data_IF_475293963889
#
_entry.id   IF_475293963889
#
_cell.length_a   1.000
_cell.length_b   1.000
_cell.length_c   1.000
_cell.angle_alpha   90.00
_cell.angle_beta   90.00
_cell.angle_gamma   90.00
#
_symmetry.space_group_name_H-M   'P 1'
#
loop_
_entity.id
_entity.type
_entity.pdbx_description
1 polymer ?
#
# COMPACT_ATOMS: atom_id res chain seq x y z
N UNK A 1 -53.92 49.36 -23.33
CA UNK A 1 -52.74 49.80 -24.15
C UNK A 1 -51.75 50.07 -23.04
N UNK A 2 -50.41 49.83 -23.22
CA UNK A 2 -49.41 49.80 -24.79
C UNK A 2 -48.20 48.62 -24.48
N UNK A 3 -48.01 47.40 -25.20
CA UNK A 3 -46.64 46.73 -24.65
C UNK A 3 -45.67 47.88 -25.19
N UNK A 4 -44.33 47.45 -24.15
CA UNK A 4 -43.46 47.82 -24.63
C UNK A 4 -42.61 47.16 -24.14
N UNK A 5 -41.89 45.89 -25.44
CA UNK A 5 -41.06 45.22 -25.47
C UNK A 5 -39.78 45.87 -25.81
N UNK A 6 -38.88 45.50 -24.60
CA UNK A 6 -36.99 45.53 -25.04
C UNK A 6 -36.37 44.14 -24.38
N UNK A 7 -35.86 43.61 -25.34
CA UNK A 7 -35.13 42.64 -24.27
C UNK A 7 -34.10 43.03 -23.87
N UNK A 8 -33.60 42.68 -22.77
CA UNK A 8 -32.23 42.69 -22.81
C UNK A 8 -31.38 40.61 -22.13
N UNK A 9 -31.81 39.94 -23.01
CA UNK A 9 -31.01 38.97 -22.67
C UNK A 9 -29.55 38.94 -22.06
N UNK A 10 -28.68 39.01 -21.00
CA UNK A 10 -27.25 38.32 -20.90
C UNK A 10 -27.36 38.58 -19.10
N UNK A 11 -26.80 37.53 -18.50
CA UNK A 11 -26.03 36.85 -18.40
C UNK A 11 -26.03 36.47 -17.16
N UNK A 12 -26.26 34.54 -18.05
CA UNK A 12 -25.56 33.78 -16.70
C UNK A 12 -23.57 34.03 -15.95
N UNK A 13 -24.23 33.84 -14.83
CA UNK A 13 -22.69 33.27 -13.98
C UNK A 13 -23.14 32.13 -13.42
N UNK A 14 -22.86 31.62 -14.24
CA UNK A 14 -22.24 30.02 -13.78
C UNK A 14 -20.86 29.70 -12.78
N UNK A 15 -21.15 29.60 -11.29
CA UNK A 15 -20.30 28.99 -10.51
C UNK A 15 -20.43 27.61 -10.52
N UNK A 16 -19.66 27.13 -11.92
CA UNK A 16 -19.64 26.41 -11.78
C UNK A 16 -18.00 26.18 -10.55
N UNK A 17 -17.76 25.96 -9.32
CA UNK A 17 -16.27 25.48 -8.63
C UNK A 17 -15.64 24.31 -9.82
N UNK A 18 -15.08 24.73 -10.56
CA UNK A 18 -14.16 23.88 -11.42
C UNK A 18 -13.70 22.97 -10.09
N UNK A 19 -14.31 21.18 -10.02
CA UNK A 19 -14.03 20.51 -9.54
C UNK A 19 -13.06 20.05 -10.39
N UNK A 20 -11.88 20.30 -9.55
CA UNK A 20 -10.65 19.14 -10.12
C UNK A 20 -11.41 17.12 -9.97
N UNK A 21 -11.30 16.63 -10.27
CA UNK A 21 -11.43 15.04 -9.82
C UNK A 21 -10.91 15.04 -8.82
N UNK A 22 -11.72 14.42 -7.65
CA UNK A 22 -11.10 14.63 -6.46
C UNK A 22 -10.00 13.25 -6.60
N UNK A 23 -9.36 13.19 -6.29
CA UNK A 23 -8.09 12.04 -6.44
C UNK A 23 -8.96 10.85 -5.51
N UNK A 24 -8.60 9.97 -5.70
CA UNK A 24 -9.15 8.77 -4.37
C UNK A 24 -8.88 9.43 -3.23
N UNK A 25 -10.00 8.92 -2.29
CA UNK A 25 -9.76 9.69 -0.75
C UNK A 25 -8.55 9.38 0.00
N UNK A 26 -8.21 10.27 0.62
CA UNK A 26 -7.04 9.31 1.41
C UNK A 26 -7.20 8.70 2.61
N UNK A 27 -6.48 7.35 2.80
CA UNK A 27 -6.63 6.51 4.15
C UNK A 27 -6.69 5.57 3.71
N UNK A 28 -6.80 4.18 4.28
CA UNK A 28 -6.96 3.14 3.81
C UNK A 28 -8.67 2.10 4.33
N UNK A 29 -8.39 1.15 3.23
CA UNK A 29 -9.58 0.42 3.17
C UNK A 29 -9.16 -0.78 3.87
N UNK A 30 -9.28 -0.73 5.52
CA UNK A 30 -9.31 -1.68 6.40
C UNK A 30 -9.96 -3.10 6.55
N UNK A 31 -9.67 -4.25 6.40
CA UNK A 31 -10.43 -5.20 6.41
C UNK A 31 -9.26 -6.35 7.16
N UNK A 32 -8.53 -5.70 8.16
CA UNK A 32 -8.19 -6.31 9.28
C UNK A 32 -8.37 -6.47 10.68
N UNK A 33 -8.07 -6.92 11.57
CA UNK A 33 -8.38 -6.90 12.57
C UNK A 33 -7.70 -5.53 13.52
N UNK A 34 -6.47 -5.21 13.04
CA UNK A 34 -5.80 -3.87 13.12
C UNK A 34 -6.68 -2.52 13.21
N UNK A 35 -6.67 -1.60 13.76
CA UNK A 35 -7.63 -0.12 14.09
C UNK A 35 -6.96 0.63 12.65
N UNK A 36 -7.92 1.77 12.51
CA UNK A 36 -6.76 2.30 11.17
C UNK A 36 -5.83 3.19 12.25
N UNK A 37 -6.31 3.53 13.20
CA UNK A 37 -4.99 4.61 14.26
C UNK A 37 -3.63 3.40 14.01
N UNK A 38 -4.09 1.70 13.92
CA UNK A 38 -2.82 1.15 14.41
C UNK A 38 -1.93 1.39 12.58
N UNK A 39 -2.52 1.08 11.96
CA UNK A 39 -2.37 1.16 10.18
C UNK A 39 -1.82 2.74 10.12
N UNK A 40 -2.06 3.61 10.86
CA UNK A 40 -1.89 5.08 10.42
C UNK A 40 -0.30 5.53 11.41
N UNK A 41 -0.44 3.99 12.42
CA UNK A 41 0.82 4.69 12.95
C UNK A 41 1.94 3.56 12.07
N UNK A 42 1.56 3.14 11.49
CA UNK A 42 2.42 2.08 10.99
C UNK A 42 3.50 3.14 9.94
N UNK A 43 2.33 3.81 8.81
CA UNK A 43 2.41 4.55 7.98
C UNK A 43 3.08 5.80 8.60
N UNK A 44 2.83 6.66 9.60
CA UNK A 44 3.92 7.11 9.77
C UNK A 44 5.19 6.79 9.93
N UNK A 45 5.60 5.65 10.62
CA UNK A 45 7.10 4.59 10.92
C UNK A 45 7.44 4.53 9.39
N UNK A 46 6.67 4.29 8.18
CA UNK A 46 7.28 4.32 7.07
C UNK A 46 7.84 5.50 6.40
N UNK A 47 6.48 6.92 6.65
CA UNK A 47 6.93 8.25 6.66
C UNK A 47 8.50 8.46 7.00
N UNK A 48 8.45 8.54 8.46
CA UNK A 48 9.49 8.82 9.30
C UNK A 48 10.89 7.98 9.03
N UNK A 49 10.97 6.94 8.64
CA UNK A 49 12.05 5.66 7.80
C UNK A 49 12.27 6.65 6.53
N UNK A 50 11.81 6.57 5.48
CA UNK A 50 11.96 7.25 4.19
C UNK A 50 12.54 8.76 4.46
N UNK A 51 12.45 9.45 5.35
CA UNK A 51 12.39 11.18 5.44
C UNK A 51 14.17 10.93 6.31
N UNK A 52 14.56 10.11 6.66
CA UNK A 52 15.78 9.62 7.21
C UNK A 52 16.84 8.86 6.75
N UNK A 53 16.36 8.52 5.23
CA UNK A 53 16.75 7.19 4.79
C UNK A 53 16.32 6.73 3.80
N UNK A 54 16.92 6.73 2.43
CA UNK A 54 16.30 6.08 1.68
C UNK A 54 17.18 4.59 0.79
N UNK A 55 16.73 3.25 1.22
CA UNK A 55 17.49 1.65 0.61
C UNK A 55 16.63 1.40 -0.92
N UNK A 56 17.31 1.69 -1.74
CA UNK A 56 16.42 1.56 -3.02
C UNK A 56 16.57 0.25 -3.91
N UNK A 57 17.70 -0.68 -2.99
CA UNK A 57 18.35 -2.02 -3.23
C UNK A 57 18.09 -3.15 -2.16
N UNK A 58 17.30 -3.36 -1.41
CA UNK A 58 17.43 -4.73 -0.76
C UNK A 58 17.55 -6.08 -0.76
N UNK A 59 16.83 -5.76 -1.86
CA UNK A 59 16.77 -7.09 -2.96
C UNK A 59 17.69 -7.22 -3.59
N UNK A 60 18.21 -6.62 -4.16
CA UNK A 60 19.39 -6.96 -5.34
C UNK A 60 21.08 -7.17 -3.92
N UNK A 61 20.96 -6.63 -3.48
CA UNK A 61 22.17 -6.85 -2.14
C UNK A 61 22.35 -8.18 -1.84
N UNK A 62 20.49 -8.60 -0.76
CA UNK A 62 20.40 -10.15 -0.43
C UNK A 62 20.58 -11.20 -1.64
N UNK A 63 20.05 -10.61 -2.96
CA UNK A 63 20.08 -11.93 -4.26
C UNK A 63 21.22 -12.03 -4.33
N UNK A 64 22.04 -10.72 -4.97
CA UNK A 64 22.91 -10.64 -5.72
C UNK A 64 23.85 -10.25 -5.20
N UNK A 65 24.50 -9.91 -4.09
CA UNK A 65 25.57 -9.75 -3.42
C UNK A 65 25.88 -7.81 -4.12
N UNK A 66 25.24 -7.32 -4.91
CA UNK A 66 25.38 -5.90 -5.24
C UNK A 66 25.55 -4.67 -4.18
N UNK A 67 26.32 -3.85 -4.19
CA UNK A 67 26.46 -2.62 -3.18
C UNK A 67 25.55 -2.24 -2.80
N UNK A 68 25.70 -1.43 -1.68
CA UNK A 68 23.92 -0.84 -1.25
C UNK A 68 24.28 0.83 -2.14
N UNK A 69 23.02 0.60 -2.32
CA UNK A 69 22.01 2.12 -3.25
C UNK A 69 21.53 2.42 -1.87
N UNK A 70 22.10 3.27 -0.91
CA UNK A 70 21.33 3.95 0.08
C UNK A 70 21.67 5.41 -0.11
N UNK A 71 20.47 6.46 -0.30
CA UNK A 71 20.76 7.68 -0.43
C UNK A 71 19.90 8.38 0.98
N UNK A 72 20.50 9.79 0.68
CA UNK A 72 20.05 10.60 1.93
C UNK A 72 18.23 10.36 1.90
N UNK A 73 17.90 10.47 2.77
CA UNK A 73 16.26 10.20 3.27
C UNK A 73 15.75 11.46 2.68
N UNK A 74 14.50 11.22 1.84
CA UNK A 74 13.46 12.27 1.61
C UNK A 74 12.32 12.73 2.29
N UNK A 75 12.85 13.87 2.72
CA UNK A 75 11.71 14.32 3.41
C UNK A 75 9.97 14.79 3.13
N UNK A 76 10.01 14.55 1.46
CA UNK A 76 8.26 15.19 0.80
C UNK A 76 7.57 13.63 0.81
N UNK A 77 8.57 12.39 1.70
CA UNK A 77 7.80 10.96 2.29
C UNK A 77 6.73 11.87 3.10
N UNK A 78 6.83 12.90 4.14
CA UNK A 78 6.06 13.37 5.32
C UNK A 78 4.78 13.91 4.88
N UNK A 79 4.76 14.29 3.54
CA UNK A 79 3.59 14.70 3.10
C UNK A 79 2.77 13.70 2.10
N UNK A 80 3.53 12.61 2.14
CA UNK A 80 2.30 11.45 0.98
C UNK A 80 1.29 10.97 1.86
N UNK A 81 0.32 10.69 1.63
CA UNK A 81 -1.00 9.79 1.83
C UNK A 81 -1.14 8.87 1.61
N UNK A 82 -1.98 7.97 2.14
CA UNK A 82 -2.26 7.01 1.06
C UNK A 82 -3.89 6.95 0.53
N UNK A 83 -3.58 6.18 -0.39
CA UNK A 83 -5.04 6.65 -1.05
C UNK A 83 -5.59 5.73 -1.36
N UNK A 84 -6.78 4.91 -0.80
CA UNK A 84 -7.38 3.83 -0.50
C UNK A 84 -6.94 2.49 -0.31
N UNK A 85 -5.74 2.59 0.05
CA UNK A 85 -4.98 1.36 0.50
C UNK A 85 -5.89 0.36 1.03
N UNK A 86 -6.03 -0.82 0.37
CA UNK A 86 -6.61 -1.99 0.85
C UNK A 86 -5.72 -2.59 1.87
N UNK A 87 -5.83 -2.75 3.40
CA UNK A 87 -5.02 -3.84 3.89
C UNK A 87 -5.65 -5.13 4.68
N UNK A 88 -5.77 -5.99 3.62
CA UNK A 88 -6.70 -7.26 4.38
C UNK A 88 -6.19 -7.98 5.02
N UNK A 89 -7.07 -9.12 5.75
CA UNK A 89 -6.04 -10.07 6.43
C UNK A 89 -6.49 -11.59 5.42
N UNK A 90 -5.81 -12.28 5.29
CA UNK A 90 -5.99 -13.59 4.99
C UNK A 90 -5.96 -15.15 5.58
N UNK A 91 -6.59 -16.18 5.60
CA UNK A 91 -6.68 -17.23 6.74
C UNK A 91 -5.34 -17.62 6.49
N UNK A 92 -4.64 -18.16 7.32
CA UNK A 92 -3.01 -19.16 7.45
C UNK A 92 -3.70 -20.23 6.19
N UNK A 93 -2.93 -20.90 5.78
CA UNK A 93 -3.19 -22.41 4.68
C UNK A 93 -2.50 -23.30 6.41
N UNK A 94 -3.50 -24.53 6.33
CA UNK A 94 -2.85 -25.32 7.20
C UNK A 94 -1.72 -25.95 7.44
N UNK A 95 -1.27 -26.71 8.21
CA UNK A 95 0.07 -27.26 8.45
C UNK A 95 0.53 -28.24 7.54
N UNK A 96 -0.80 -28.55 7.47
CA UNK A 96 -1.17 -30.46 6.67
C UNK A 96 -1.08 -29.54 4.81
N UNK A 97 -1.62 -28.38 4.56
CA UNK A 97 -1.52 -28.62 3.26
C UNK A 97 -0.35 -27.59 2.75
N UNK A 98 0.61 -26.79 3.80
CA UNK A 98 2.27 -26.78 3.72
C UNK A 98 2.84 -27.61 3.62
N UNK A 99 2.69 -28.62 4.49
CA UNK A 99 3.46 -29.57 4.19
C UNK A 99 3.46 -30.37 3.13
N UNK A 100 2.40 -30.87 2.56
CA UNK A 100 1.99 -31.98 1.25
C UNK A 100 2.56 -30.74 0.24
N UNK A 101 2.14 -29.73 -0.30
CA UNK A 101 2.52 -28.29 -0.98
C UNK A 101 4.39 -28.51 -1.28
N UNK A 102 5.00 -28.15 -0.09
CA UNK A 102 6.45 -27.75 0.04
C UNK A 102 7.06 -28.58 0.57
N UNK A 103 6.89 -29.83 1.42
CA UNK A 103 7.64 -30.69 2.40
C UNK A 103 8.24 -29.61 4.00
N UNK A 104 7.84 -28.59 3.96
CA UNK A 104 8.21 -27.46 5.29
C UNK A 104 7.02 -28.07 6.46
N UNK A 105 7.49 -28.14 7.43
CA UNK A 105 6.48 -28.32 8.58
C UNK A 105 6.42 -27.19 9.47
N UNK A 106 5.57 -27.09 9.81
CA UNK A 106 5.30 -25.81 10.62
C UNK A 106 3.99 -26.33 11.42
N UNK A 107 3.94 -25.78 12.98
CA UNK A 107 2.53 -25.91 13.57
C UNK A 107 1.23 -25.25 13.12
N UNK A 108 0.54 -25.42 13.57
CA UNK A 108 -1.20 -24.34 13.01
C UNK A 108 -0.72 -23.16 14.02
N UNK A 109 -1.09 -22.00 14.04
CA UNK A 109 -1.30 -21.21 13.13
C UNK A 109 0.30 -21.24 12.07
N UNK A 110 0.40 -21.26 10.90
CA UNK A 110 1.66 -21.97 10.28
C UNK A 110 2.29 -20.10 9.87
N UNK A 111 1.14 -18.98 10.04
CA UNK A 111 2.12 -17.80 9.79
C UNK A 111 2.12 -17.30 8.02
N UNK A 112 1.63 -18.62 6.93
CA UNK A 112 1.73 -18.34 5.26
C UNK A 112 0.32 -18.45 5.14
N UNK A 113 -0.14 -17.78 3.94
CA UNK A 113 -1.24 -17.66 3.26
C UNK A 113 -0.68 -17.48 1.91
N UNK A 114 -1.90 -18.08 1.13
CA UNK A 114 -1.71 -18.89 -0.21
C UNK A 114 -1.68 -17.72 -1.15
N UNK A 115 -0.29 -17.46 -2.09
CA UNK A 115 -0.09 -15.86 -2.51
C UNK A 115 -0.89 -16.14 -4.18
N UNK A 116 -1.31 -15.38 -4.42
CA UNK A 116 -2.45 -15.23 -5.51
C UNK A 116 -1.59 -15.08 -7.28
N UNK A 117 -1.74 -15.79 -7.73
CA UNK A 117 -1.07 -15.71 -9.35
C UNK A 117 -1.21 -14.43 -9.65
N UNK A 118 -0.45 -13.69 -10.44
CA UNK A 118 0.46 -14.40 -10.47
C UNK A 118 2.05 -13.71 -9.54
N UNK A 119 2.59 -15.13 -8.29
CA UNK A 119 3.32 -14.50 -7.33
C UNK A 119 4.69 -16.02 -7.65
N UNK A 120 5.69 -15.50 -7.21
CA UNK A 120 6.94 -16.20 -7.68
C UNK A 120 6.91 -17.15 -6.51
N UNK A 121 6.28 -17.15 -5.54
CA UNK A 121 5.99 -18.03 -4.02
C UNK A 121 4.60 -18.40 -4.48
N UNK A 122 4.21 -20.06 -3.86
CA UNK A 122 2.67 -20.44 -4.11
C UNK A 122 2.50 -20.05 -2.11
N UNK A 123 3.30 -19.74 -1.45
CA UNK A 123 2.93 -19.57 -0.20
C UNK A 123 3.74 -18.48 0.69
N UNK A 124 3.38 -17.13 1.14
CA UNK A 124 4.40 -16.14 1.75
C UNK A 124 3.52 -15.50 3.41
N UNK A 125 4.48 -15.36 3.80
CA UNK A 125 3.45 -14.29 5.30
C UNK A 125 3.04 -13.54 4.85
N UNK A 126 3.39 -12.67 3.80
CA UNK A 126 2.14 -11.70 3.23
C UNK A 126 2.47 -11.63 1.91
N UNK A 127 1.70 -10.52 0.67
CA UNK A 127 1.94 -10.14 -0.21
C UNK A 127 1.45 -9.37 -0.54
N UNK A 128 1.74 -8.05 -1.52
CA UNK A 128 0.90 -7.11 -2.23
C UNK A 128 0.98 -6.90 -3.46
N UNK A 129 -0.32 -6.37 -3.63
CA UNK A 129 -0.73 -6.66 -5.55
C UNK A 129 -0.76 -5.07 -6.06
N UNK A 130 -0.21 -4.66 -6.90
CA UNK A 130 -0.50 -3.47 -7.17
C UNK A 130 -1.37 -3.45 -8.79
N UNK A 131 -2.73 -3.24 -8.85
CA UNK A 131 -3.64 -3.22 -9.82
C UNK A 131 -3.57 -1.60 -9.89
N UNK A 132 -4.35 -0.98 -11.38
CA UNK A 132 -4.55 0.21 -11.33
C UNK A 132 -5.31 1.23 -10.41
N UNK A 133 -6.16 0.74 -9.84
CA UNK A 133 -7.59 0.90 -9.02
C UNK A 133 -7.69 0.70 -7.45
N UNK A 134 -6.77 -0.18 -7.15
CA UNK A 134 -6.23 -0.57 -6.02
C UNK A 134 -5.13 -1.18 -5.49
N UNK A 135 -4.42 -0.73 -4.60
CA UNK A 135 -3.16 -1.54 -4.20
C UNK A 135 -3.71 -2.28 -2.76
N UNK A 136 -3.77 -4.14 -2.97
CA UNK A 136 -4.02 -4.51 -2.04
C UNK A 136 -3.13 -4.71 -0.89
N UNK A 137 -2.93 -4.87 0.32
CA UNK A 137 -1.91 -5.76 1.02
C UNK A 137 -2.60 -6.98 1.75
N UNK A 138 -1.77 -7.94 1.82
CA UNK A 138 -2.89 -9.50 2.84
C UNK A 138 -0.89 -9.98 3.58
N UNK A 139 -2.00 -10.63 4.71
CA UNK A 139 -1.00 -11.04 5.63
C UNK A 139 -1.62 -12.33 6.55
N UNK A 140 -1.30 -13.18 6.67
CA UNK A 140 -1.70 -14.10 8.10
C UNK A 140 -2.07 -13.52 9.04
N UNK A 141 -3.57 -13.77 9.11
CA UNK A 141 -4.39 -13.48 9.91
C UNK A 141 -4.47 -13.97 11.58
N UNK A 142 -3.42 -15.41 12.07
CA UNK A 142 -3.44 -16.19 13.05
C UNK A 142 -1.91 -15.84 13.42
N UNK A 143 -1.35 -15.28 12.55
CA UNK A 143 0.18 -14.89 13.43
C UNK A 143 0.14 -13.74 14.28
N UNK A 144 0.29 -13.61 15.70
CA UNK A 144 0.65 -12.61 15.96
C UNK A 144 1.96 -12.01 16.45
N UNK A 145 2.93 -12.39 15.81
CA UNK A 145 4.23 -11.93 15.52
C UNK A 145 4.33 -10.50 15.19
N UNK A 146 5.59 -9.58 15.38
CA UNK A 146 5.70 -8.54 14.73
C UNK A 146 6.53 -8.75 13.03
N UNK A 147 6.12 -9.86 12.22
CA UNK A 147 5.99 -10.02 11.10
C UNK A 147 5.27 -9.51 9.62
N UNK A 148 3.32 -8.85 10.49
CA UNK A 148 2.79 -8.28 10.16
C UNK A 148 3.36 -6.91 10.11
N UNK A 149 3.76 -5.99 11.53
CA UNK A 149 3.93 -4.91 11.53
C UNK A 149 5.14 -4.72 10.22
N UNK A 150 6.64 -5.27 10.22
CA UNK A 150 7.46 -5.07 9.74
C UNK A 150 7.29 -5.16 8.19
N UNK A 151 6.27 -6.17 7.91
CA UNK A 151 5.73 -6.31 6.26
C UNK A 151 5.37 -5.45 5.84
N UNK A 152 4.61 -5.11 6.86
CA UNK A 152 3.26 -3.58 6.18
C UNK A 152 3.64 -2.45 6.46
N UNK A 153 4.75 -1.98 7.20
CA UNK A 153 5.92 -0.87 6.99
C UNK A 153 6.17 -0.66 5.54
N UNK A 154 7.25 -2.01 5.05
CA UNK A 154 8.18 -1.95 4.19
C UNK A 154 7.38 -1.91 2.88
N UNK A 155 5.80 -2.55 2.70
CA UNK A 155 5.31 -2.30 2.13
C UNK A 155 4.27 -0.79 1.66
N UNK A 156 4.29 0.13 2.78
CA UNK A 156 4.20 1.68 2.77
C UNK A 156 5.34 2.01 2.47
N UNK A 157 6.29 1.65 2.70
CA UNK A 157 7.44 2.45 2.16
C UNK A 157 7.60 2.52 0.82
N UNK A 158 7.17 1.07 -0.28
CA UNK A 158 6.94 1.03 -1.46
C UNK A 158 5.86 2.35 -2.24
N UNK A 159 4.62 2.22 -0.88
CA UNK A 159 3.88 3.04 -1.86
C UNK A 159 4.50 4.56 -1.64
N UNK A 160 5.14 4.99 -0.86
CA UNK A 160 5.41 6.31 -0.61
C UNK A 160 6.68 6.21 -1.88
N UNK A 161 7.78 5.44 -1.90
CA UNK A 161 8.82 5.61 -2.65
C UNK A 161 8.03 5.44 -4.14
N UNK A 162 7.33 4.83 -4.78
CA UNK A 162 6.18 4.85 -5.77
C UNK A 162 5.98 6.52 -6.25
N UNK A 163 5.00 6.75 -4.82
CA UNK A 163 4.34 8.30 -5.46
C UNK A 163 5.56 9.03 -5.25
N UNK A 164 6.74 8.71 -4.80
CA UNK A 164 7.98 10.20 -5.11
C UNK A 164 8.87 10.02 -6.32
N UNK A 165 8.54 9.18 -7.00
CA UNK A 165 8.40 8.86 -8.40
C UNK A 165 9.88 7.80 -8.53
N UNK A 166 10.22 7.39 -7.21
CA UNK A 166 11.28 6.19 -7.22
C UNK A 166 11.08 4.75 -8.01
N UNK A 167 12.43 3.74 -8.43
CA UNK A 167 12.48 2.72 -9.21
C UNK A 167 12.16 2.08 -7.81
N UNK A 168 11.33 0.43 -8.11
CA UNK A 168 11.08 -0.29 -7.54
C UNK A 168 11.27 -1.40 -7.57
N UNK A 169 12.29 -1.30 -8.79
CA UNK A 169 12.97 -2.32 -9.71
C UNK A 169 13.14 -3.37 -8.54
N UNK A 170 13.72 -3.09 -7.45
CA UNK A 170 14.99 -4.09 -6.47
C UNK A 170 14.50 -3.46 -5.04
N UNK A 171 13.37 -3.33 -4.95
CA UNK A 171 12.82 -3.32 -3.71
C UNK A 171 11.55 -4.40 -3.93
#
# INVERSE_FOLDING_TARGET
>A
MRQNFWKFVLGLALLGCGGQPAGPPAGFVNQTRHSDADLWMIWQAAQDSIAYQVDLNPLQRSSFGAPADIRPGDRRALEIMPHQLRVGAEPDVSSSDLLAATGVERSDPTGMIACPKPCNVRYAAAYSFYSRDLTQYAASWEEQGDSFTFVLEYEFENQILAALGYSLRWR
#
